data_IF_921961776225
#
_entry.id   IF_921961776225
#
_cell.length_a   1.000
_cell.length_b   1.000
_cell.length_c   1.000
_cell.angle_alpha   90.00
_cell.angle_beta   90.00
_cell.angle_gamma   90.00
#
_symmetry.space_group_name_H-M   'P 1'
#
loop_
_entity.id
_entity.type
_entity.pdbx_description
1 polymer ?
#
# COMPACT_ATOMS: atom_id res chain seq x y z
N UNK A 1 -11.25 8.58 -10.49
CA UNK A 1 -11.14 7.46 -9.40
C UNK A 1 -9.87 6.11 -10.26
N UNK A 2 -9.23 5.30 -10.00
CA UNK A 2 -8.23 4.86 -11.05
C UNK A 2 -9.01 3.48 -11.95
N UNK A 3 -9.96 3.20 -11.23
CA UNK A 3 -11.23 1.82 -12.12
C UNK A 3 -11.64 2.63 -12.95
N UNK A 4 -11.95 3.70 -13.24
CA UNK A 4 -12.54 4.45 -14.33
C UNK A 4 -11.84 4.58 -15.20
N UNK A 5 -10.59 4.96 -15.14
CA UNK A 5 -9.02 4.98 -15.84
C UNK A 5 -8.82 2.90 -16.60
N UNK A 6 -9.41 2.13 -16.22
CA UNK A 6 -9.22 0.78 -16.69
C UNK A 6 -11.03 0.52 -17.39
N UNK A 7 -11.99 1.67 -17.60
CA UNK A 7 -12.76 1.38 -18.34
C UNK A 7 -13.79 0.39 -17.69
N UNK A 8 -13.72 0.34 -15.65
CA UNK A 8 -14.94 0.12 -15.12
C UNK A 8 -14.92 1.40 -14.53
N UNK A 9 -16.99 1.35 -14.68
CA UNK A 9 -17.88 2.23 -14.38
C UNK A 9 -18.63 1.31 -13.68
N UNK A 10 -19.35 2.34 -12.73
CA UNK A 10 -20.76 1.73 -11.39
C UNK A 10 -19.93 0.62 -10.24
N UNK A 11 -18.98 0.82 -9.89
CA UNK A 11 -18.12 -0.24 -9.22
C UNK A 11 -18.71 0.17 -7.62
N UNK A 12 -19.12 -0.68 -7.48
CA UNK A 12 -19.67 -0.95 -5.75
C UNK A 12 -18.27 -2.01 -4.78
N UNK A 13 -18.06 -1.21 -3.79
CA UNK A 13 -17.71 -2.38 -2.94
C UNK A 13 -17.74 -2.52 -1.41
N UNK A 14 -17.93 -3.50 -1.28
CA UNK A 14 -18.51 -4.25 0.47
C UNK A 14 -17.53 -4.22 0.83
N UNK A 15 -17.76 -4.25 2.64
CA UNK A 15 -16.83 -5.08 3.41
C UNK A 15 -17.83 -5.31 4.38
N UNK A 16 -17.85 -5.91 5.51
CA UNK A 16 -17.94 -5.79 7.37
C UNK A 16 -18.23 -5.07 7.82
N UNK A 17 -17.21 -4.15 7.56
CA UNK A 17 -17.02 -2.53 8.20
C UNK A 17 -16.82 -1.73 6.68
N UNK A 18 -18.13 -0.02 7.30
CA UNK A 18 -18.01 0.50 6.64
C UNK A 18 -16.73 1.49 6.13
N UNK A 19 -16.19 1.95 4.57
CA UNK A 19 -15.35 2.80 4.44
C UNK A 19 -15.95 3.95 3.73
N UNK A 20 -16.79 4.63 4.25
CA UNK A 20 -17.43 5.98 3.26
C UNK A 20 -16.67 6.77 1.97
N UNK A 21 -17.26 7.41 1.78
CA UNK A 21 -18.40 6.56 0.47
C UNK A 21 -17.89 5.56 -0.32
N UNK A 22 -16.69 5.11 -0.01
CA UNK A 22 -15.97 3.99 -1.37
C UNK A 22 -16.37 2.57 -1.35
N UNK A 23 -16.76 2.31 0.35
CA UNK A 23 -17.41 0.73 0.88
C UNK A 23 -18.17 1.29 1.55
N UNK A 24 -19.26 0.11 1.30
CA UNK A 24 -20.51 0.00 2.21
C UNK A 24 -20.58 -1.11 2.58
N UNK A 25 -21.33 -0.92 3.92
CA UNK A 25 -20.81 -2.13 5.18
C UNK A 25 -22.28 -3.51 3.86
N UNK A 26 -21.47 -4.76 4.43
CA UNK A 26 -22.46 -5.57 3.35
C UNK A 26 -21.84 -7.38 3.88
N UNK A 27 -22.62 -8.20 4.22
CA UNK A 27 -22.06 -9.40 4.39
C UNK A 27 -21.63 -10.22 2.63
N UNK A 28 -20.78 -10.49 2.90
CA UNK A 28 -20.40 -10.86 1.16
C UNK A 28 -20.63 -12.69 1.24
N UNK A 29 -21.46 -13.16 2.17
CA UNK A 29 -21.97 -14.49 2.10
C UNK A 29 -23.73 -14.03 2.03
N UNK A 30 -24.01 -12.89 1.94
CA UNK A 30 -25.15 -12.72 1.80
C UNK A 30 -25.83 -11.22 1.55
N UNK A 31 -25.33 -10.87 -0.35
CA UNK A 31 -25.77 -9.84 -0.93
C UNK A 31 -26.21 -9.03 -0.86
N UNK A 32 -27.32 -8.05 -0.61
CA UNK A 32 -28.57 -7.39 -1.00
C UNK A 32 -28.33 -6.68 -2.43
N UNK A 33 -28.18 -7.52 -3.30
CA UNK A 33 -28.25 -7.31 -4.89
C UNK A 33 -28.85 -8.36 -5.79
N UNK A 34 -29.79 -7.92 -6.77
CA UNK A 34 -30.36 -8.72 -7.89
C UNK A 34 -29.28 -9.85 -8.48
N UNK A 35 -30.18 -11.07 -9.05
CA UNK A 35 -29.37 -12.01 -9.62
C UNK A 35 -28.41 -11.43 -11.00
N UNK A 36 -27.70 -11.65 -11.06
CA UNK A 36 -26.93 -10.88 -12.85
C UNK A 36 -26.98 -9.31 -12.69
N UNK A 37 -26.60 -8.59 -11.35
CA UNK A 37 -26.88 -7.32 -11.61
C UNK A 37 -25.86 -6.54 -11.67
N UNK A 38 -24.45 -7.67 -12.13
CA UNK A 38 -22.78 -7.03 -12.47
C UNK A 38 -22.52 -7.97 -13.47
N UNK A 39 -21.85 -7.40 -14.11
CA UNK A 39 -20.79 -7.67 -15.11
C UNK A 39 -19.77 -8.55 -14.88
N UNK A 40 -18.76 -8.42 -13.78
CA UNK A 40 -17.78 -8.57 -12.83
C UNK A 40 -17.83 -8.81 -11.84
N UNK A 41 -17.16 -10.05 -10.82
CA UNK A 41 -16.55 -9.35 -9.68
C UNK A 41 -15.60 -9.80 -9.30
N UNK A 42 -14.98 -9.57 -8.20
CA UNK A 42 -13.92 -9.28 -7.43
C UNK A 42 -13.77 -9.37 -5.93
N UNK A 43 -13.15 -10.67 -5.89
CA UNK A 43 -12.54 -10.92 -3.99
C UNK A 43 -11.04 -11.01 -4.16
N UNK A 44 -10.41 -10.12 -3.11
CA UNK A 44 -8.88 -10.69 -2.81
C UNK A 44 -8.91 -11.65 -1.45
N UNK A 45 -9.31 -12.14 -0.89
CA UNK A 45 -9.22 -12.66 0.56
C UNK A 45 -10.41 -13.68 0.76
N UNK A 46 -10.55 -14.79 -0.43
CA UNK A 46 -11.70 -15.96 -0.74
C UNK A 46 -11.10 -17.15 0.15
N UNK A 47 -9.54 -17.27 0.26
CA UNK A 47 -9.09 -18.01 0.74
C UNK A 47 -9.12 -17.56 2.57
N UNK A 48 -8.58 -16.62 2.49
CA UNK A 48 -9.35 -15.75 4.47
C UNK A 48 -10.84 -15.79 4.99
N UNK A 49 -11.91 -16.15 4.25
CA UNK A 49 -13.04 -16.19 4.32
C UNK A 49 -13.84 -17.34 4.94
N UNK A 50 -14.80 -17.50 6.12
CA UNK A 50 -14.56 -18.56 6.69
C UNK A 50 -15.55 -19.34 5.86
N UNK A 51 -16.47 -18.65 5.23
CA UNK A 51 -17.46 -19.46 4.46
C UNK A 51 -16.97 -19.59 2.94
N UNK A 52 -15.78 -20.03 2.09
CA UNK A 52 -15.61 -19.67 0.99
C UNK A 52 -16.65 -19.77 -0.22
N UNK A 53 -17.11 -20.94 0.21
CA UNK A 53 -18.37 -21.76 -0.54
C UNK A 53 -19.50 -20.70 -1.13
N UNK A 54 -19.77 -19.79 0.41
CA UNK A 54 -21.00 -18.88 0.34
C UNK A 54 -20.75 -17.90 -0.47
N UNK A 55 -19.22 -16.74 -0.16
CA UNK A 55 -19.22 -15.95 -1.19
C UNK A 55 -19.16 -16.22 -2.86
N UNK A 56 -18.49 -17.46 -2.65
CA UNK A 56 -18.44 -17.90 -4.30
C UNK A 56 -20.04 -18.06 -4.90
N UNK A 57 -21.12 -18.64 -4.36
CA UNK A 57 -21.87 -18.66 -4.71
C UNK A 57 -23.05 -17.65 -4.86
N UNK A 58 -22.68 -16.45 -3.73
CA UNK A 58 -23.21 -14.88 -3.86
C UNK A 58 -22.34 -14.28 -5.33
N UNK A 59 -21.16 -14.58 -5.76
CA UNK A 59 -20.43 -14.15 -6.63
C UNK A 59 -21.46 -14.55 -8.04
N UNK A 60 -21.42 -16.21 -8.36
CA UNK A 60 -21.88 -16.76 -9.29
C UNK A 60 -23.46 -16.41 -9.55
N UNK A 61 -24.26 -15.80 -8.57
CA UNK A 61 -25.61 -15.44 -8.35
C UNK A 61 -25.79 -13.64 -8.65
N UNK A 62 -24.97 -13.29 -8.29
CA UNK A 62 -24.56 -11.53 -8.61
C UNK A 62 -24.15 -11.24 -9.41
N UNK A 63 -23.50 -12.10 -10.40
CA UNK A 63 -22.95 -11.68 -11.91
C UNK A 63 -23.76 -12.85 -12.87
N UNK A 64 -23.91 -11.86 -14.37
CA UNK A 64 -24.25 -12.26 -14.92
C UNK A 64 -24.51 -13.35 -16.04
N UNK A 65 -24.90 -14.11 -16.91
CA UNK A 65 -24.61 -15.29 -17.38
C UNK A 65 -23.73 -14.74 -18.73
N UNK A 66 -22.32 -14.90 -18.75
CA UNK A 66 -21.55 -15.05 -19.35
C UNK A 66 -20.44 -13.57 -19.19
N UNK A 67 -20.95 -13.14 -17.38
CA UNK A 67 -19.98 -12.12 -17.26
C UNK A 67 -18.67 -13.16 -16.18
N UNK A 68 -17.55 -12.29 -15.77
CA UNK A 68 -16.39 -12.67 -15.04
C UNK A 68 -16.50 -12.52 -13.66
N UNK A 69 -15.73 -14.00 -12.92
CA UNK A 69 -15.72 -13.48 -11.63
C UNK A 69 -14.13 -13.79 -11.48
N UNK A 70 -13.36 -12.57 -10.79
CA UNK A 70 -11.64 -12.86 -10.53
C UNK A 70 -11.87 -12.92 -8.96
N UNK A 71 -11.08 -13.99 -8.63
CA UNK A 71 -10.64 -14.43 -7.63
C UNK A 71 -9.01 -14.24 -7.39
N UNK A 72 -9.03 -13.36 -6.38
CA UNK A 72 -6.97 -13.44 -6.05
C UNK A 72 -6.81 -14.35 -4.83
N UNK A 73 -5.81 -15.02 -4.43
CA UNK A 73 -5.78 -16.46 -3.13
C UNK A 73 -4.62 -16.49 -3.00
N UNK A 74 -4.05 -16.82 -1.90
CA UNK A 74 -2.29 -16.79 -1.73
C UNK A 74 -1.95 -18.29 -1.47
N UNK A 75 -2.51 -18.71 -2.56
CA UNK A 75 -2.57 -20.50 -3.29
C UNK A 75 -1.78 -20.46 -4.58
N UNK A 76 -0.84 -21.32 -4.37
CA UNK A 76 0.05 -21.23 -5.32
C UNK A 76 0.75 -22.95 -6.21
N UNK A 77 -0.31 -24.28 -5.42
CA UNK A 77 -0.31 -24.80 -6.16
C UNK A 77 -1.15 -25.41 -7.16
N UNK A 78 -0.88 -26.16 -7.95
CA UNK A 78 -1.89 -26.39 -9.06
C UNK A 78 -2.93 -27.65 -8.31
N UNK A 79 -2.45 -27.98 -7.47
CA UNK A 79 -3.72 -28.86 -6.61
C UNK A 79 -4.57 -27.59 -6.06
N UNK A 80 -4.09 -26.91 -5.27
CA UNK A 80 -4.51 -25.81 -4.76
C UNK A 80 -5.93 -24.99 -5.41
N UNK A 81 -5.31 -24.46 -6.82
CA UNK A 81 -6.35 -23.95 -7.72
C UNK A 81 -7.33 -24.55 -8.24
N UNK A 82 -7.33 -26.31 -8.39
CA UNK A 82 -8.36 -27.19 -8.81
C UNK A 82 -9.16 -27.00 -7.70
N UNK A 83 -8.95 -26.85 -6.23
CA UNK A 83 -9.92 -26.81 -5.05
C UNK A 83 -10.68 -25.56 -5.40
N UNK A 84 -10.31 -24.45 -5.47
CA UNK A 84 -11.01 -23.59 -5.70
C UNK A 84 -11.73 -23.20 -6.73
N UNK A 85 -11.44 -23.97 -7.67
CA UNK A 85 -11.87 -23.85 -8.90
C UNK A 85 -13.70 -24.68 -9.11
N UNK A 86 -13.52 -25.97 -7.59
CA UNK A 86 -14.08 -26.71 -7.50
C UNK A 86 -15.69 -26.23 -6.89
N UNK A 87 -15.29 -24.84 -5.83
CA UNK A 87 -16.32 -24.10 -5.32
C UNK A 87 -17.44 -23.39 -6.18
N UNK A 88 -16.87 -23.21 -6.96
CA UNK A 88 -17.02 -22.53 -8.28
C UNK A 88 -18.02 -23.42 -9.16
N UNK A 89 -19.15 -23.54 -9.11
CA UNK A 89 -20.82 -25.16 -9.41
C UNK A 89 -21.14 -24.77 -10.85
N UNK A 90 -21.15 -22.83 -10.79
CA UNK A 90 -22.51 -22.54 -12.00
C UNK A 90 -20.93 -21.98 -13.54
N UNK A 91 -20.32 -21.47 -12.90
CA UNK A 91 -18.78 -20.73 -13.59
C UNK A 91 -18.29 -22.33 -14.25
N UNK A 92 -16.93 -21.73 -15.33
CA UNK A 92 -16.27 -22.03 -15.88
C UNK A 92 -14.69 -21.53 -15.55
N UNK A 93 -13.33 -21.94 -15.16
CA UNK A 93 -12.20 -21.41 -14.96
C UNK A 93 -11.84 -21.49 -16.44
N UNK A 94 -11.34 -20.15 -17.16
CA UNK A 94 -11.07 -19.46 -18.23
C UNK A 94 -9.35 -19.33 -18.16
N UNK A 95 -8.75 -18.52 -16.93
CA UNK A 95 -7.43 -18.51 -17.00
C UNK A 95 -7.02 -18.39 -15.62
N UNK A 96 -5.82 -18.51 -15.37
CA UNK A 96 -5.06 -18.65 -14.13
C UNK A 96 -3.99 -17.66 -14.60
N UNK A 97 -3.54 -16.69 -13.12
CA UNK A 97 -2.21 -16.11 -13.45
C UNK A 97 -1.58 -16.26 -11.95
N UNK A 98 -0.80 -16.34 -12.83
CA UNK A 98 0.81 -16.51 -11.39
C UNK A 98 1.26 -15.21 -11.10
N UNK A 99 1.22 -15.14 -10.22
CA UNK A 99 1.90 -13.57 -9.57
C UNK A 99 2.92 -13.97 -9.05
N UNK A 100 4.20 -12.83 -9.22
CA UNK A 100 5.42 -12.61 -9.13
C UNK A 100 5.42 -12.73 -7.84
N UNK A 101 5.77 -12.83 -6.63
CA UNK A 101 6.16 -12.44 -5.34
C UNK A 101 7.46 -11.84 -5.26
N UNK A 102 7.64 -10.23 -4.47
CA UNK A 102 8.40 -10.02 -3.86
C UNK A 102 9.08 -10.37 -2.51
N UNK A 103 9.86 -10.65 -2.49
CA UNK A 103 10.24 -10.98 -1.01
C UNK A 103 10.62 -10.44 -0.09
N UNK A 104 11.58 -9.34 -0.64
CA UNK A 104 12.19 -8.26 0.23
C UNK A 104 10.99 -7.32 0.30
N UNK A 105 11.10 -6.53 1.57
CA UNK A 105 10.08 -5.53 2.14
C UNK A 105 10.94 -3.83 1.47
N UNK A 106 9.33 -3.76 1.00
CA UNK A 106 9.27 -2.71 0.01
C UNK A 106 8.56 -1.72 0.64
N UNK A 107 8.71 -0.38 0.29
CA UNK A 107 8.15 0.96 0.18
C UNK A 107 7.45 0.71 -0.82
N UNK A 108 6.16 1.50 -0.80
CA UNK A 108 5.53 2.15 -1.86
C UNK A 108 5.23 3.93 -1.56
N UNK A 109 6.18 4.39 -2.46
CA UNK A 109 6.19 6.14 -2.45
C UNK A 109 5.35 6.47 -3.25
N UNK A 110 4.31 7.36 -3.27
CA UNK A 110 3.90 8.36 -3.98
C UNK A 110 4.70 9.97 -3.86
N UNK A 111 4.86 10.33 -5.46
CA UNK A 111 5.45 11.83 -5.24
C UNK A 111 4.63 12.77 -5.55
N UNK A 112 4.71 13.78 -5.03
CA UNK A 112 3.98 14.92 -5.64
C UNK A 112 4.68 15.27 -7.27
N UNK A 113 3.47 15.78 -7.82
CA UNK A 113 3.40 16.44 -8.89
C UNK A 113 4.32 17.57 -9.41
N UNK A 114 4.63 18.18 -8.72
CA UNK A 114 5.68 19.80 -8.63
C UNK A 114 6.87 19.08 -7.97
N UNK A 115 7.74 18.32 -8.65
CA UNK A 115 8.68 17.89 -7.53
C UNK A 115 9.95 19.33 -7.31
N UNK A 116 9.74 20.10 -6.33
CA UNK A 116 10.48 20.62 -5.78
C UNK A 116 11.79 20.18 -5.28
N UNK A 117 12.82 20.91 -5.08
CA UNK A 117 13.85 20.15 -4.50
C UNK A 117 13.11 19.69 -2.70
N UNK A 118 12.63 20.30 -2.31
CA UNK A 118 11.92 20.18 -0.90
C UNK A 118 10.86 19.21 -1.06
N UNK A 119 9.91 18.84 -1.93
CA UNK A 119 9.10 17.77 -1.73
C UNK A 119 9.94 16.34 -1.85
N UNK A 120 11.45 16.43 -2.52
CA UNK A 120 11.90 15.19 -2.83
C UNK A 120 12.40 15.26 -1.55
N UNK A 121 12.97 16.02 -1.14
CA UNK A 121 13.86 15.96 0.67
C UNK A 121 12.94 15.00 1.58
N UNK A 122 11.62 15.35 1.32
CA UNK A 122 10.82 15.33 2.50
C UNK A 122 10.37 13.99 1.89
N UNK A 123 9.93 13.37 0.80
CA UNK A 123 9.69 11.96 0.25
C UNK A 123 11.18 11.50 0.90
N UNK A 124 12.36 11.60 0.67
CA UNK A 124 13.25 10.50 1.06
C UNK A 124 13.25 10.80 2.55
N UNK A 125 12.91 11.93 3.48
CA UNK A 125 12.63 11.89 4.61
C UNK A 125 11.61 10.66 5.52
N UNK A 126 10.22 10.54 4.41
CA UNK A 126 9.29 10.17 5.16
C UNK A 126 9.85 8.10 4.73
N UNK A 127 10.26 8.46 3.36
CA UNK A 127 10.77 6.84 3.40
C UNK A 127 11.76 6.43 4.19
N UNK A 128 12.85 6.61 4.57
CA UNK A 128 13.97 6.61 5.77
C UNK A 128 13.02 6.37 6.85
N UNK A 129 12.19 7.41 7.46
CA UNK A 129 11.50 6.82 8.58
C UNK A 129 10.61 5.94 8.43
N UNK A 130 10.10 5.66 7.41
CA UNK A 130 8.96 4.59 7.72
C UNK A 130 10.02 2.94 7.54
N UNK A 131 10.72 3.27 7.47
CA UNK A 131 11.95 1.94 7.19
C UNK A 131 12.38 1.83 8.38
N UNK A 132 12.82 2.55 9.14
CA UNK A 132 13.36 2.76 10.49
C UNK A 132 12.25 1.97 11.85
N UNK A 133 11.07 2.98 11.40
CA UNK A 133 10.19 2.39 12.47
C UNK A 133 9.56 1.50 11.90
N UNK A 134 9.56 0.80 11.00
CA UNK A 134 8.92 -0.32 10.87
C UNK A 134 10.13 -1.80 11.33
N UNK A 135 11.34 -0.79 12.01
CA UNK A 135 12.18 -2.36 12.40
C UNK A 135 12.84 -3.06 11.08
N UNK A 136 12.88 -2.81 10.21
CA UNK A 136 13.38 -3.41 8.52
C UNK A 136 15.17 -3.63 9.15
N UNK A 137 14.97 -4.60 9.00
CA UNK A 137 17.11 -5.37 9.05
C UNK A 137 17.88 -4.57 8.04
N UNK A 138 17.42 -4.69 6.44
CA UNK A 138 18.17 -4.31 5.71
C UNK A 138 17.39 -2.98 5.33
N UNK A 139 17.82 -2.28 3.94
CA UNK A 139 17.45 -1.39 3.07
C UNK A 139 16.86 -1.90 2.67
N UNK A 140 15.46 -1.68 2.70
CA UNK A 140 14.63 -1.78 2.02
C UNK A 140 14.59 -1.21 0.02
N UNK A 141 13.49 -1.85 -0.68
CA UNK A 141 13.50 -1.36 -2.41
C UNK A 141 12.59 -0.62 -2.13
N UNK A 142 12.10 0.66 -3.08
CA UNK A 142 11.13 1.66 -3.26
C UNK A 142 10.75 1.25 -4.40
N UNK A 143 9.01 1.09 -4.51
CA UNK A 143 8.26 0.98 -5.85
C UNK A 143 7.39 2.39 -5.88
N UNK A 144 7.48 3.41 -6.55
CA UNK A 144 6.77 4.25 -7.00
C UNK A 144 5.68 4.45 -7.72
N UNK A 145 4.33 3.77 -6.80
CA UNK A 145 3.21 3.88 -6.92
C UNK A 145 2.71 4.78 -8.06
N UNK A 146 3.39 6.47 -8.61
CA UNK A 146 3.10 7.13 -9.26
C UNK A 146 3.09 7.37 -10.71
N UNK A 147 2.69 8.09 -11.42
CA UNK A 147 3.63 8.42 -13.44
C UNK A 147 4.25 9.32 -13.49
N UNK A 148 4.87 9.97 -12.31
CA UNK A 148 6.09 10.67 -13.00
C UNK A 148 7.23 10.29 -13.53
N UNK A 149 7.90 11.09 -14.44
CA UNK A 149 9.21 10.51 -14.57
C UNK A 149 10.42 10.70 -13.91
N UNK A 150 11.50 10.01 -14.35
CA UNK A 150 12.84 10.01 -13.59
C UNK A 150 13.21 11.52 -13.72
N UNK A 151 13.75 11.87 -12.19
CA UNK A 151 14.51 13.14 -12.11
C UNK A 151 15.66 13.41 -11.91
N UNK A 152 16.75 14.45 -11.70
CA UNK A 152 17.70 14.20 -11.59
C UNK A 152 18.01 13.80 -9.74
N UNK A 153 17.38 13.88 -9.28
CA UNK A 153 17.51 13.47 -7.66
C UNK A 153 17.35 11.93 -7.88
N UNK A 154 17.19 10.91 -8.43
CA UNK A 154 16.94 9.95 -8.56
C UNK A 154 18.38 9.36 -8.04
N UNK A 155 19.19 9.82 -7.98
CA UNK A 155 20.70 9.13 -7.13
C UNK A 155 20.87 8.76 -6.09
N UNK A 156 20.35 10.11 -5.28
CA UNK A 156 20.22 9.90 -3.73
C UNK A 156 19.05 9.13 -3.51
N UNK A 157 18.06 8.20 -3.92
CA UNK A 157 17.10 7.43 -3.59
C UNK A 157 17.93 6.11 -3.98
N UNK A 158 18.53 5.97 -5.08
CA UNK A 158 19.67 4.44 -5.03
C UNK A 158 20.43 4.45 -4.08
N UNK A 159 21.02 5.59 -3.41
CA UNK A 159 22.27 5.69 -2.23
C UNK A 159 21.58 5.24 -0.68
N UNK A 160 20.38 5.59 -0.83
CA UNK A 160 19.60 5.40 0.51
C UNK A 160 18.78 4.10 0.59
N UNK A 161 18.16 3.61 -0.53
CA UNK A 161 17.62 2.24 -0.77
C UNK A 161 18.31 0.95 -1.57
N UNK A 162 17.73 -0.11 -1.56
CA UNK A 162 18.57 -0.96 -2.12
C UNK A 162 18.50 -1.37 -3.18
N UNK A 163 17.09 -0.39 -4.12
CA UNK A 163 16.55 -0.54 -5.65
C UNK A 163 16.02 0.12 -5.71
N UNK A 164 15.36 1.04 -6.58
CA UNK A 164 14.07 1.88 -7.00
C UNK A 164 13.17 1.37 -8.49
N UNK A 165 12.56 0.78 -8.22
CA UNK A 165 11.37 0.84 -9.88
C UNK A 165 10.18 2.26 -9.79
N UNK A 166 9.87 1.57 -11.03
CA UNK A 166 8.62 2.33 -10.79
C UNK A 166 7.10 1.66 -11.06
N UNK A 167 5.92 1.54 -10.45
CA UNK A 167 4.91 0.47 -10.88
C UNK A 167 5.08 0.09 -12.33
N UNK A 168 4.64 0.90 -12.73
CA UNK A 168 4.42 1.18 -14.12
C UNK A 168 5.54 0.86 -15.49
N UNK A 169 6.55 0.00 -14.67
CA UNK A 169 7.81 -0.75 -15.33
C UNK A 169 7.60 -2.36 -15.01
N UNK A 170 6.91 -2.43 -14.11
CA UNK A 170 6.47 -4.22 -14.01
C UNK A 170 6.04 -4.41 -15.24
N UNK A 171 6.24 -5.59 -15.91
CA UNK A 171 6.09 -6.39 -16.94
C UNK A 171 5.14 -7.87 -16.73
N UNK A 172 4.88 -7.86 -15.65
CA UNK A 172 4.54 -8.94 -14.96
C UNK A 172 3.62 -8.29 -13.93
N UNK A 173 2.20 -9.06 -13.79
CA UNK A 173 1.73 -8.62 -11.89
C UNK A 173 2.80 -9.50 -11.14
N UNK A 174 3.03 -8.32 -9.92
CA UNK A 174 4.00 -8.99 -8.66
C UNK A 174 3.17 -8.18 -7.52
N UNK A 175 3.20 -9.46 -6.49
CA UNK A 175 2.85 -9.23 -5.37
C UNK A 175 3.68 -8.96 -4.47
N UNK A 176 3.68 -8.52 -3.35
CA UNK A 176 4.66 -7.79 -2.04
C UNK A 176 4.24 -8.52 -1.00
N UNK A 177 5.29 -9.49 -0.46
CA UNK A 177 4.94 -9.84 0.95
C UNK A 177 5.59 -9.17 1.73
N UNK A 178 5.86 -8.20 2.25
CA UNK A 178 5.99 -6.91 3.08
C UNK A 178 5.84 -5.81 2.32
N UNK A 179 4.81 -5.08 2.47
CA UNK A 179 4.78 -3.37 1.84
C UNK A 179 4.60 -2.39 3.03
N UNK A 180 5.43 -1.33 3.25
CA UNK A 180 5.21 -0.33 4.01
C UNK A 180 4.61 1.14 3.22
N UNK A 181 3.45 1.46 3.58
CA UNK A 181 3.35 2.69 2.58
C UNK A 181 3.70 3.86 3.38
N UNK A 182 4.52 4.42 2.51
CA UNK A 182 5.16 5.65 3.06
C UNK A 182 4.63 6.67 3.47
N UNK A 183 4.22 7.63 4.16
CA UNK A 183 3.35 8.73 4.21
C UNK A 183 3.57 9.69 2.81
N UNK A 184 3.01 10.46 2.76
CA UNK A 184 3.30 11.84 1.20
C UNK A 184 4.05 12.80 2.65
N UNK A 185 4.63 13.48 2.02
CA UNK A 185 6.06 14.30 2.51
C UNK A 185 5.68 15.25 3.31
N UNK A 186 4.06 15.87 3.12
CA UNK A 186 3.61 17.01 3.85
C UNK A 186 2.93 16.48 5.20
N UNK A 187 2.93 15.55 5.45
CA UNK A 187 2.04 14.46 6.81
C UNK A 187 2.95 13.91 7.40
N UNK A 188 4.21 14.82 7.88
CA UNK A 188 5.00 14.32 8.26
C UNK A 188 5.19 15.46 9.45
N UNK A 189 6.58 14.86 10.86
CA UNK A 189 7.23 15.66 11.49
C UNK A 189 8.40 16.77 11.02
N UNK A 190 8.33 16.05 10.16
CA UNK A 190 9.60 17.53 9.24
C UNK A 190 8.52 18.83 9.34
N UNK A 191 6.80 19.12 8.40
CA UNK A 191 6.58 19.75 8.14
C UNK A 191 5.99 20.48 9.41
N UNK A 192 5.17 19.64 10.16
CA UNK A 192 4.84 20.42 11.54
C UNK A 192 5.85 20.98 12.34
N UNK A 193 6.93 20.60 12.33
CA UNK A 193 8.01 21.08 12.78
C UNK A 193 8.91 22.63 12.22
N UNK A 194 7.81 22.71 10.92
CA UNK A 194 8.28 24.20 10.44
C UNK A 194 7.02 25.29 10.72
N UNK A 195 5.96 25.06 11.01
CA UNK A 195 5.26 25.84 11.80
C UNK A 195 5.28 26.53 13.24
N UNK A 196 6.11 26.04 13.94
CA UNK A 196 6.91 26.09 15.60
C UNK A 196 8.00 26.85 15.42
N UNK A 197 8.04 27.93 16.37
CA UNK A 197 9.19 28.48 16.93
C UNK A 197 10.03 27.52 17.03
N UNK A 198 11.50 28.06 15.77
CA UNK A 198 12.72 27.04 16.30
C UNK A 198 13.39 27.65 16.94
N UNK A 199 13.66 27.55 18.31
CA UNK A 199 14.77 28.37 19.00
C UNK A 199 16.20 28.50 18.98
N UNK A 200 16.61 29.22 17.56
CA UNK A 200 18.21 28.74 17.13
C UNK A 200 19.14 29.47 18.04
N UNK A 201 18.94 29.49 19.73
CA UNK A 201 19.80 29.29 20.60
C UNK A 201 20.49 28.01 20.48
N UNK A 202 21.52 27.58 19.79
CA UNK A 202 22.37 26.51 19.97
C UNK A 202 23.52 26.83 20.61
N UNK A 203 24.29 25.02 21.10
CA UNK A 203 25.63 24.81 21.86
C UNK A 203 26.45 24.21 20.83
N UNK A 204 28.07 24.31 20.93
CA UNK A 204 28.80 23.66 20.26
C UNK A 204 28.69 22.37 20.56
N UNK A 205 29.21 21.77 19.39
CA UNK A 205 29.38 20.24 20.09
C UNK A 205 29.73 19.45 20.85
N UNK A 206 31.31 20.14 21.16
CA UNK A 206 31.87 19.99 21.87
C UNK A 206 31.85 20.02 23.58
N UNK A 207 30.60 21.03 23.73
CA UNK A 207 30.29 21.50 24.87
C UNK A 207 28.93 20.18 25.11
N UNK A 208 27.90 20.35 24.25
CA UNK A 208 27.33 19.49 24.53
C UNK A 208 28.07 17.84 24.59
N UNK A 209 28.85 17.57 23.74
CA UNK A 209 29.62 16.22 24.63
C UNK A 209 29.89 16.49 25.86
N UNK A 210 30.13 17.68 26.78
CA UNK A 210 30.47 17.56 27.96
C UNK A 210 29.23 17.80 28.82
N UNK A 211 28.30 18.68 28.52
CA UNK A 211 27.07 18.94 29.25
C UNK A 211 25.74 18.68 28.40
N UNK A 212 25.60 17.29 28.07
CA UNK A 212 24.35 17.09 27.11
C UNK A 212 22.89 17.92 27.76
N UNK A 213 22.93 19.39 26.78
CA UNK A 213 21.27 20.13 26.81
C UNK A 213 20.70 19.62 25.88
N UNK A 214 19.59 18.81 25.76
CA UNK A 214 18.44 18.75 24.73
C UNK A 214 17.63 20.35 24.17
N UNK A 215 17.47 20.88 25.19
CA UNK A 215 16.95 22.17 24.61
C UNK A 215 17.72 23.00 23.76
N UNK A 216 19.52 22.93 23.45
CA UNK A 216 20.33 23.79 23.07
C UNK A 216 20.54 23.33 22.05
N UNK A 217 20.14 22.16 21.49
CA UNK A 217 20.10 20.98 20.14
C UNK A 217 18.51 21.62 18.85
N UNK A 218 19.28 22.23 18.09
CA UNK A 218 18.03 22.32 16.59
C UNK A 218 17.54 20.77 16.70
N UNK A 219 17.47 19.55 17.31
CA UNK A 219 16.79 18.35 17.30
C UNK A 219 15.65 18.58 16.71
N UNK A 220 15.09 17.98 15.80
CA UNK A 220 13.61 17.56 16.14
C UNK A 220 12.87 16.74 16.70
N UNK A 221 12.40 17.33 17.85
CA UNK A 221 12.44 16.06 18.44
C UNK A 221 11.03 15.57 18.70
N UNK A 222 10.59 15.68 17.55
CA UNK A 222 8.91 14.88 17.15
C UNK A 222 8.75 13.52 16.63
N UNK A 223 10.25 13.22 16.08
CA UNK A 223 10.51 11.29 16.02
C UNK A 223 10.27 10.58 17.11
N UNK A 224 10.48 11.21 18.20
CA UNK A 224 10.77 10.17 19.31
C UNK A 224 9.02 10.34 20.02
N UNK A 225 8.01 11.01 20.03
CA UNK A 225 6.74 11.22 20.50
C UNK A 225 5.48 9.10 19.68
N UNK A 226 6.44 9.19 18.66
CA UNK A 226 6.06 8.07 18.24
C UNK A 226 6.46 6.46 18.80
N UNK A 227 7.80 7.14 19.59
CA UNK A 227 8.42 5.62 20.07
C UNK A 227 7.87 5.47 21.17
N UNK A 228 7.37 6.91 22.02
CA UNK A 228 7.01 6.54 23.43
C UNK A 228 5.07 6.00 23.40
N UNK A 229 4.85 5.76 22.27
CA UNK A 229 3.82 4.52 22.49
C UNK A 229 3.90 3.19 21.98
N UNK A 230 5.46 2.59 22.28
CA UNK A 230 5.51 1.42 22.21
C UNK A 230 6.39 0.86 23.13
N UNK A 231 5.56 1.17 24.90
CA UNK A 231 6.33 1.16 25.94
C UNK A 231 4.98 1.03 27.10
#
# INVERSE_FOLDING_TARGET
>A
MAMAQIGLSDVTAVELVDSLPLVRRADPHNLSFFDGAFDFAFTAYLDDALFPWRVVEEMERTVRRGGFCVVAVDECGGDDVREIARLFLKSKLVDVANLQWMEEPTLLVTRFEYASMFHTVTDWYSAYVSSRVTGLPNRPHVVFVHGHCTTQLEETWTGLFSGIRYAKNFTKLVCFRHTILSPLGYEITLFNGLSGEIDCNGESPHSLWLDPDNTKTARLSEVVSLLKCLR
#
